data_IF_535829506820
#
_entry.id   IF_535829506820
#
_cell.length_a   1.000
_cell.length_b   1.000
_cell.length_c   1.000
_cell.angle_alpha   90.00
_cell.angle_beta   90.00
_cell.angle_gamma   90.00
#
_symmetry.space_group_name_H-M   'P 1'
#
loop_
_entity.id
_entity.type
_entity.pdbx_description
1 polymer ?
#
# COMPACT_ATOMS: atom_id res chain seq x y z
N UNK A 1 21.60 -17.97 -17.77
CA UNK A 1 20.26 -18.29 -17.41
C UNK A 1 19.75 -16.33 -17.46
N UNK A 2 19.37 -16.28 -18.40
CA UNK A 2 18.64 -14.72 -18.57
C UNK A 2 17.18 -14.48 -17.81
N UNK A 3 17.64 -13.77 -17.23
CA UNK A 3 16.56 -13.06 -16.22
C UNK A 3 15.30 -12.86 -17.05
N UNK A 4 13.89 -12.64 -17.13
CA UNK A 4 12.89 -12.53 -17.80
C UNK A 4 12.91 -10.84 -17.46
N UNK A 5 12.61 -10.02 -18.73
CA UNK A 5 12.83 -8.60 -19.01
C UNK A 5 11.16 -8.09 -17.80
N UNK A 6 11.22 -7.27 -17.06
CA UNK A 6 9.68 -7.28 -16.55
C UNK A 6 9.46 -5.58 -16.36
N UNK A 7 8.29 -5.97 -17.45
CA UNK A 7 7.87 -4.15 -17.69
C UNK A 7 7.12 -3.47 -16.05
N UNK A 8 7.69 -2.38 -15.58
CA UNK A 8 6.96 -1.40 -14.41
C UNK A 8 6.47 -0.45 -14.94
N UNK A 9 4.98 -0.46 -13.71
CA UNK A 9 3.97 0.26 -14.06
C UNK A 9 3.76 1.06 -12.20
N UNK A 10 3.94 2.05 -12.18
CA UNK A 10 3.91 2.99 -10.75
C UNK A 10 2.23 3.57 -11.32
N UNK A 11 1.41 3.44 -9.98
CA UNK A 11 0.00 4.29 -10.11
C UNK A 11 0.02 4.74 -9.20
N UNK A 12 -0.55 5.82 -8.56
CA UNK A 12 -0.79 6.68 -7.64
C UNK A 12 -2.34 7.44 -7.80
N UNK A 13 -2.93 6.62 -6.01
CA UNK A 13 -4.15 7.00 -5.85
C UNK A 13 -4.67 7.50 -4.69
N UNK A 14 -4.98 8.96 -4.76
CA UNK A 14 -5.40 9.55 -4.21
C UNK A 14 -6.54 9.64 -3.63
N UNK A 15 -6.72 9.29 -2.17
CA UNK A 15 -8.23 8.65 -1.65
C UNK A 15 -8.26 9.79 -0.33
N UNK A 16 -9.70 10.13 -0.68
CA UNK A 16 -10.50 10.63 0.25
C UNK A 16 -11.53 10.03 0.89
N UNK A 17 -10.66 9.23 2.29
CA UNK A 17 -11.62 8.59 3.08
C UNK A 17 -12.36 9.01 4.51
N UNK A 18 -13.92 8.55 4.10
CA UNK A 18 -14.94 9.19 4.97
C UNK A 18 -15.24 8.22 6.25
N UNK A 19 -15.61 8.62 7.49
CA UNK A 19 -16.00 7.90 8.29
C UNK A 19 -17.55 7.54 8.52
N UNK A 20 -18.29 8.64 7.85
CA UNK A 20 -19.62 8.22 7.71
C UNK A 20 -19.85 7.73 5.92
N UNK A 21 -20.39 6.64 6.32
CA UNK A 21 -20.82 5.74 5.03
C UNK A 21 -22.72 6.05 4.76
N UNK A 22 -23.20 5.76 3.75
CA UNK A 22 -24.60 5.43 3.60
C UNK A 22 -24.69 4.41 2.72
N UNK A 23 -25.54 3.85 2.66
CA UNK A 23 -26.32 2.83 1.44
C UNK A 23 -26.94 3.55 0.53
N UNK A 24 -26.11 3.22 -0.81
CA UNK A 24 -26.64 3.68 -1.74
C UNK A 24 -27.99 2.71 -2.28
N UNK A 25 -29.17 2.53 -2.58
CA UNK A 25 -30.29 1.78 -3.24
C UNK A 25 -29.29 1.38 -4.92
N UNK A 26 -29.49 -0.25 -4.79
CA UNK A 26 -28.97 -0.69 -6.21
C UNK A 26 -30.71 -0.51 -6.88
N UNK A 27 -30.64 0.38 -8.28
CA UNK A 27 -31.65 0.24 -9.40
C UNK A 27 -32.04 -1.37 -10.38
N UNK A 28 -30.56 -2.22 -10.04
CA UNK A 28 -30.24 -2.85 -10.84
C UNK A 28 -30.49 -4.30 -10.54
N UNK A 29 -30.43 -4.66 -8.73
CA UNK A 29 -30.59 -6.02 -8.71
C UNK A 29 -31.08 -5.85 -7.27
N UNK A 30 -31.81 -6.56 -6.86
CA UNK A 30 -32.43 -6.90 -5.43
C UNK A 30 -32.10 -7.54 -4.78
N UNK A 31 -30.64 -8.37 -5.18
CA UNK A 31 -29.84 -9.44 -4.50
C UNK A 31 -28.66 -8.67 -4.08
N UNK A 32 -28.39 -6.98 -4.91
CA UNK A 32 -27.12 -6.21 -4.44
C UNK A 32 -28.01 -5.13 -3.40
N UNK A 33 -28.06 -5.60 -2.00
CA UNK A 33 -28.72 -4.84 -0.92
C UNK A 33 -28.04 -3.50 -0.68
N UNK A 34 -27.19 -2.93 -1.51
CA UNK A 34 -26.65 -1.29 -1.74
C UNK A 34 -25.52 -1.21 -1.22
N UNK A 35 -24.27 -0.72 -2.17
CA UNK A 35 -23.20 -0.60 -1.68
C UNK A 35 -23.38 0.79 -0.86
N UNK A 36 -22.21 0.71 0.50
CA UNK A 36 -22.05 1.56 1.18
C UNK A 36 -20.99 2.53 0.39
N UNK A 37 -21.36 3.73 -0.11
CA UNK A 37 -20.60 4.96 -0.09
C UNK A 37 -19.90 6.14 1.02
N UNK A 38 -19.13 6.48 0.87
CA UNK A 38 -19.03 8.08 1.55
C UNK A 38 -19.96 8.73 1.44
N UNK A 39 -20.59 9.25 2.89
CA UNK A 39 -21.66 10.63 2.48
C UNK A 39 -21.34 11.80 1.84
N UNK A 40 -20.12 11.94 1.73
CA UNK A 40 -19.46 13.25 1.15
C UNK A 40 -19.45 13.39 -0.21
N UNK A 41 -19.74 12.18 -1.08
CA UNK A 41 -19.96 11.70 -2.34
C UNK A 41 -20.63 12.96 -2.65
N UNK A 42 -21.94 13.44 -1.71
CA UNK A 42 -23.09 14.10 -2.58
C UNK A 42 -22.60 15.57 -2.29
N UNK A 43 -21.61 16.09 -1.33
CA UNK A 43 -21.45 17.28 -1.25
C UNK A 43 -20.21 17.99 -2.02
N UNK A 44 -20.97 18.62 -2.81
CA UNK A 44 -20.01 19.20 -3.93
C UNK A 44 -18.99 19.77 -3.46
N UNK A 45 -19.00 20.91 -2.37
CA UNK A 45 -18.06 21.50 -2.10
C UNK A 45 -16.82 21.17 -2.01
N UNK A 46 -17.26 19.77 -0.99
CA UNK A 46 -16.23 18.89 -0.01
C UNK A 46 -15.67 18.29 -1.67
N UNK A 47 -16.17 17.68 -2.32
CA UNK A 47 -15.55 16.81 -3.67
C UNK A 47 -14.62 18.05 -4.52
N UNK A 48 -15.21 19.21 -4.44
CA UNK A 48 -14.16 20.57 -5.10
C UNK A 48 -13.02 20.88 -4.69
N UNK A 49 -13.33 21.28 -3.05
CA UNK A 49 -11.91 20.98 -2.47
C UNK A 49 -10.78 20.11 -2.23
N UNK A 50 -11.59 18.71 -2.68
CA UNK A 50 -11.15 17.59 -2.67
C UNK A 50 -9.94 17.12 -4.26
N UNK A 51 -10.18 18.18 -5.52
CA UNK A 51 -9.82 18.09 -6.58
C UNK A 51 -9.29 18.94 -6.20
N UNK A 52 -9.13 20.05 -6.21
CA UNK A 52 -8.24 21.32 -5.93
C UNK A 52 -6.75 20.42 -5.18
N UNK A 53 -6.96 20.46 -4.16
CA UNK A 53 -5.61 20.00 -3.37
C UNK A 53 -4.68 18.55 -4.13
N UNK A 54 -6.08 17.59 -4.86
CA UNK A 54 -5.74 16.56 -6.14
C UNK A 54 -4.85 17.66 -7.18
N UNK A 55 -5.07 18.57 -7.36
CA UNK A 55 -4.15 19.51 -8.58
C UNK A 55 -3.49 19.82 -7.94
N UNK A 56 -3.33 20.40 -6.80
CA UNK A 56 -1.89 21.05 -6.18
C UNK A 56 -0.82 20.15 -6.35
N UNK A 57 -1.66 19.29 -5.65
CA UNK A 57 -0.13 17.64 -4.97
C UNK A 57 0.16 17.57 -6.68
N UNK A 58 -0.63 17.44 -7.79
CA UNK A 58 0.06 16.74 -9.02
C UNK A 58 1.14 18.26 -9.90
N UNK A 59 0.40 19.03 -9.58
CA UNK A 59 1.44 20.46 -9.63
C UNK A 59 3.02 20.54 -9.04
N UNK A 60 2.98 20.10 -7.47
CA UNK A 60 3.74 20.05 -6.68
C UNK A 60 4.90 18.95 -7.05
N UNK A 61 4.49 17.78 -7.44
CA UNK A 61 4.89 16.84 -7.92
C UNK A 61 5.85 17.29 -9.20
N UNK A 62 4.77 17.13 -10.11
CA UNK A 62 5.58 17.87 -11.77
C UNK A 62 6.56 18.64 -11.94
N UNK A 63 6.28 19.92 -10.81
CA UNK A 63 7.46 20.64 -10.88
C UNK A 63 8.62 20.50 -10.01
N UNK A 64 8.64 19.61 -9.14
CA UNK A 64 9.79 18.70 -8.56
C UNK A 64 10.64 18.28 -9.78
N UNK A 65 10.63 17.79 -11.02
CA UNK A 65 11.18 17.42 -11.91
C UNK A 65 11.40 16.20 -12.12
N UNK A 66 11.35 15.42 -10.64
CA UNK A 66 11.48 13.67 -10.51
C UNK A 66 10.92 12.62 -10.98
N UNK A 67 9.27 13.35 -11.13
CA UNK A 67 8.54 12.45 -10.98
C UNK A 67 7.93 13.27 -12.22
N UNK A 68 6.97 12.55 -13.02
CA UNK A 68 5.88 13.40 -14.47
C UNK A 68 4.73 12.46 -13.80
N UNK A 69 3.65 13.09 -13.45
CA UNK A 69 2.30 12.60 -13.09
C UNK A 69 1.52 12.60 -14.15
N UNK A 70 0.32 12.05 -14.38
CA UNK A 70 -0.03 12.08 -15.80
C UNK A 70 -1.43 11.45 -15.01
N UNK A 71 -2.96 11.87 -15.34
CA UNK A 71 -4.30 11.66 -14.87
C UNK A 71 -4.34 10.45 -15.95
N UNK A 72 -4.90 9.29 -15.68
CA UNK A 72 -5.38 8.24 -15.88
C UNK A 72 -7.00 8.74 -16.53
N UNK A 73 -7.16 8.50 -17.93
CA UNK A 73 -8.77 8.43 -18.28
C UNK A 73 -9.97 7.64 -17.78
N UNK A 74 -10.45 7.85 -17.89
CA UNK A 74 -11.67 6.89 -17.71
C UNK A 74 -11.94 5.53 -17.89
N UNK A 75 -11.40 5.72 -19.58
CA UNK A 75 -10.93 4.41 -20.51
C UNK A 75 -9.98 3.56 -20.15
N UNK A 76 -8.96 4.53 -19.67
CA UNK A 76 -7.75 3.51 -19.19
C UNK A 76 -8.00 2.96 -17.62
N UNK A 77 -9.19 3.54 -17.06
CA UNK A 77 -9.55 2.98 -15.67
C UNK A 77 -10.28 2.02 -15.66
N UNK A 78 -11.38 2.04 -16.74
CA UNK A 78 -12.35 0.66 -17.22
C UNK A 78 -12.15 -0.18 -18.20
N UNK A 79 -11.75 0.34 -19.00
CA UNK A 79 -11.40 -0.43 -20.35
C UNK A 79 -12.36 0.19 -21.28
N UNK A 80 -11.90 -0.34 -22.85
CA UNK A 80 -13.08 -0.09 -23.83
C UNK A 80 -12.47 -1.38 -24.81
N UNK A 81 -13.77 -1.28 -25.54
CA UNK A 81 -13.72 -2.99 -26.65
C UNK A 81 -12.37 -3.32 -26.71
N UNK A 82 -11.51 -2.04 -27.15
CA UNK A 82 -10.17 -3.40 -27.66
C UNK A 82 -9.16 -2.44 -26.81
N UNK A 83 -9.28 -2.48 -25.78
CA UNK A 83 -7.94 -1.67 -24.54
C UNK A 83 -8.05 -2.14 -23.39
N UNK A 84 -8.03 -2.97 -22.66
CA UNK A 84 -8.14 -3.68 -20.93
C UNK A 84 -8.14 -2.52 -19.93
N UNK A 85 -8.88 -2.20 -18.89
CA UNK A 85 -8.81 -1.30 -18.22
C UNK A 85 -8.07 -1.66 -17.08
N UNK A 86 -7.43 -0.80 -16.33
CA UNK A 86 -6.57 -1.29 -14.93
C UNK A 86 -7.35 -1.85 -13.57
N UNK A 87 -8.79 -1.65 -13.56
CA UNK A 87 -9.58 -2.85 -13.02
C UNK A 87 -9.80 -3.86 -13.49
N UNK A 88 -9.77 -4.34 -15.40
CA UNK A 88 -9.93 -5.39 -15.49
C UNK A 88 -8.37 -6.09 -15.44
N UNK A 89 -7.36 -5.19 -15.57
CA UNK A 89 -6.07 -5.95 -15.42
C UNK A 89 -5.83 -6.40 -13.92
N UNK A 90 -6.42 -5.48 -13.06
CA UNK A 90 -6.09 -6.40 -11.69
C UNK A 90 -7.14 -7.32 -11.15
N UNK A 91 -8.30 -7.42 -11.67
CA UNK A 91 -9.20 -8.33 -11.66
C UNK A 91 -8.89 -9.79 -12.40
N UNK A 92 -8.28 -9.59 -13.53
CA UNK A 92 -7.74 -10.72 -14.16
C UNK A 92 -6.21 -10.91 -13.96
N UNK A 93 -5.70 -10.45 -13.21
CA UNK A 93 -4.35 -10.59 -13.00
C UNK A 93 -3.01 -10.58 -14.29
N UNK A 94 -3.70 -9.95 -15.74
CA UNK A 94 -3.36 -10.06 -16.69
C UNK A 94 -3.92 -8.67 -17.63
N UNK A 95 -2.27 -8.75 -18.68
CA UNK A 95 -2.52 -7.04 -19.57
C UNK A 95 -2.94 -7.52 -20.88
N UNK A 96 -3.36 -9.30 -21.32
CA UNK A 96 -4.09 -9.23 -22.23
C UNK A 96 -5.21 -8.99 -22.49
N UNK A 97 -5.63 -8.27 -23.59
CA UNK A 97 -6.83 -7.83 -23.90
C UNK A 97 -8.19 -8.70 -24.37
N UNK A 98 -8.70 -8.52 -23.77
CA UNK A 98 -10.01 -9.77 -23.88
C UNK A 98 -9.91 -11.48 -22.96
N UNK A 99 -8.86 -11.03 -22.08
CA UNK A 99 -8.94 -12.31 -21.17
C UNK A 99 -10.19 -11.99 -20.59
N UNK A 100 -10.95 -12.97 -20.24
CA UNK A 100 -12.62 -13.31 -19.09
C UNK A 100 -11.94 -13.24 -18.38
N UNK A 101 -13.32 -12.40 -17.57
CA UNK A 101 -12.88 -12.81 -15.91
C UNK A 101 -13.50 -14.51 -15.68
N UNK A 102 -12.73 -14.35 -14.21
CA UNK A 102 -12.65 -15.65 -14.18
C UNK A 102 -12.94 -15.91 -12.38
N UNK A 103 -13.81 -16.98 -12.19
CA UNK A 103 -13.84 -17.05 -10.53
C UNK A 103 -13.10 -16.77 -9.87
N UNK A 104 -12.50 -15.66 -9.07
CA UNK A 104 -12.10 -15.07 -7.71
C UNK A 104 -12.27 -16.27 -6.48
N UNK A 105 -11.76 -17.11 -6.43
CA UNK A 105 -11.51 -18.01 -4.83
C UNK A 105 -10.64 -17.63 -4.04
N UNK A 106 -11.37 -17.02 -2.93
CA UNK A 106 -11.19 -16.79 -1.76
C UNK A 106 -10.45 -17.41 -0.38
N UNK A 107 -9.24 -17.79 -0.43
CA UNK A 107 -8.81 -18.96 0.62
C UNK A 107 -8.08 -18.06 1.17
N UNK A 108 -7.58 -19.16 2.56
CA UNK A 108 -6.88 -18.55 3.68
C UNK A 108 -5.62 -18.41 3.37
N UNK A 109 -4.31 -19.41 2.52
CA UNK A 109 -3.30 -18.88 2.22
C UNK A 109 -3.28 -18.91 1.12
N UNK A 110 -3.68 -19.02 0.48
CA UNK A 110 -4.17 -18.30 -0.97
C UNK A 110 -5.40 -17.83 -1.98
N UNK A 111 -4.92 -17.04 -3.15
CA UNK A 111 -6.09 -16.22 -3.49
C UNK A 111 -6.04 -17.39 -4.82
N UNK A 112 -7.12 -17.66 -5.53
CA UNK A 112 -6.89 -18.25 -6.64
C UNK A 112 -7.91 -17.31 -7.76
N UNK A 113 -7.61 -16.51 -8.79
CA UNK A 113 -8.25 -16.53 -10.19
C UNK A 113 -8.29 -17.04 -11.42
N UNK A 114 -8.94 -18.29 -11.66
CA UNK A 114 -9.19 -19.00 -12.18
C UNK A 114 -7.80 -19.72 -12.39
N UNK A 115 -6.87 -20.19 -13.30
CA UNK A 115 -5.24 -20.79 -13.33
C UNK A 115 -4.46 -20.23 -12.20
N UNK A 116 -4.65 -18.73 -11.50
CA UNK A 116 -3.83 -18.47 -11.16
C UNK A 116 -3.58 -18.25 -9.76
N UNK A 117 -2.71 -18.45 -9.24
CA UNK A 117 -2.39 -18.67 -7.91
C UNK A 117 -2.12 -17.75 -6.97
N UNK A 118 -2.16 -16.59 -6.33
CA UNK A 118 -1.85 -15.49 -6.00
C UNK A 118 -1.42 -15.81 -3.59
N UNK A 119 -0.17 -15.44 -3.77
CA UNK A 119 -0.12 -15.17 -2.51
C UNK A 119 0.68 -13.88 -2.29
N UNK A 120 0.19 -13.61 -0.81
CA UNK A 120 0.21 -12.12 -0.05
C UNK A 120 1.37 -12.39 0.71
N UNK A 121 2.31 -11.15 0.76
CA UNK A 121 3.22 -11.02 2.20
C UNK A 121 2.73 -9.17 2.42
N UNK A 122 3.01 -9.15 3.44
CA UNK A 122 2.54 -8.31 4.44
C UNK A 122 3.17 -8.03 6.06
N UNK A 123 2.85 -7.35 6.72
CA UNK A 123 3.75 -6.78 7.75
C UNK A 123 2.69 -6.87 8.43
N UNK A 124 2.64 -7.63 9.73
CA UNK A 124 1.44 -7.76 11.18
C UNK A 124 1.81 -7.24 11.80
N UNK A 125 3.38 -6.44 12.39
CA UNK A 125 3.34 -5.75 13.68
C UNK A 125 4.09 -4.67 12.63
N UNK A 126 4.00 -3.35 13.82
CA UNK A 126 5.27 -2.07 13.80
C UNK A 126 6.82 -2.99 13.65
N UNK A 127 6.99 -3.81 14.50
CA UNK A 127 8.34 -4.51 14.65
C UNK A 127 8.60 -5.23 13.67
N UNK A 128 7.98 -5.67 12.76
CA UNK A 128 8.27 -5.89 11.18
C UNK A 128 9.20 -5.08 10.32
N UNK A 129 9.02 -3.52 10.83
CA UNK A 129 9.15 -2.73 9.95
C UNK A 129 10.82 -2.41 10.00
N UNK A 130 12.34 -1.82 9.62
CA UNK A 130 13.20 -1.62 10.04
C UNK A 130 13.12 -0.44 11.01
N UNK A 131 14.12 0.02 11.22
CA UNK A 131 14.19 0.69 12.90
C UNK A 131 13.91 2.22 12.19
N UNK A 132 14.69 2.77 10.76
CA UNK A 132 15.15 3.90 10.13
C UNK A 132 14.76 3.17 8.29
N UNK A 133 14.03 3.86 7.50
CA UNK A 133 13.97 3.64 5.67
C UNK A 133 14.71 4.77 5.15
N UNK A 134 15.78 4.22 4.72
CA UNK A 134 16.53 5.09 3.41
C UNK A 134 16.07 5.17 2.04
N UNK A 135 15.92 6.48 1.55
CA UNK A 135 15.41 6.77 -0.11
C UNK A 135 16.98 6.70 -0.65
N UNK A 136 17.88 6.74 -0.43
CA UNK A 136 19.28 6.79 -0.77
C UNK A 136 20.19 5.83 -0.39
N UNK A 137 19.71 4.59 -0.31
CA UNK A 137 20.81 3.44 0.09
C UNK A 137 22.25 3.09 -1.26
N UNK A 138 23.20 3.30 -0.93
CA UNK A 138 24.26 2.52 -1.54
C UNK A 138 23.66 1.62 -1.76
N UNK A 139 24.27 0.74 -3.02
CA UNK A 139 24.12 -0.70 -3.48
C UNK A 139 25.31 -1.09 -4.03
N UNK A 140 26.31 -1.67 -3.01
CA UNK A 140 27.43 -2.02 -2.68
C UNK A 140 27.95 -3.02 -4.46
N UNK A 141 27.02 -3.99 -4.35
CA UNK A 141 26.80 -5.35 -5.88
C UNK A 141 27.02 -4.68 -6.97
N UNK A 142 26.65 -3.21 -7.75
CA UNK A 142 26.51 -2.49 -8.85
C UNK A 142 26.91 -1.48 -8.25
N UNK A 143 27.40 -0.60 -7.43
CA UNK A 143 28.22 0.58 -7.15
C UNK A 143 29.59 0.21 -7.51
N UNK A 144 30.65 1.31 -8.02
CA UNK A 144 32.05 1.18 -8.75
C UNK A 144 32.62 2.32 -7.96
N UNK A 145 33.53 2.52 -8.28
CA UNK A 145 34.67 4.02 -7.22
C UNK A 145 34.49 5.56 -8.05
N UNK A 146 33.60 5.29 -9.16
CA UNK A 146 33.28 6.02 -10.01
C UNK A 146 31.77 6.37 -10.16
N UNK A 147 30.95 5.07 -9.92
CA UNK A 147 29.25 5.28 -10.13
C UNK A 147 28.99 4.75 -8.97
N UNK A 148 27.95 5.70 -8.04
CA UNK A 148 27.05 5.08 -7.28
C UNK A 148 25.97 4.36 -7.58
N UNK A 149 24.95 2.95 -7.56
CA UNK A 149 24.23 2.66 -7.19
C UNK A 149 23.21 2.63 -6.29
N UNK A 150 22.28 3.86 -6.37
CA UNK A 150 21.69 3.88 -5.04
C UNK A 150 20.16 3.50 -5.56
N UNK A 151 19.77 2.60 -4.37
CA UNK A 151 18.19 2.10 -4.37
C UNK A 151 17.57 2.66 -3.17
N UNK A 152 16.23 2.85 -3.58
CA UNK A 152 15.21 3.01 -2.52
C UNK A 152 14.73 1.85 -2.08
N UNK A 153 13.70 2.41 -0.64
CA UNK A 153 13.33 1.03 0.31
C UNK A 153 12.94 -0.35 -0.70
N UNK A 154 11.91 -0.09 -1.37
CA UNK A 154 11.15 -1.14 -2.02
C UNK A 154 11.99 -1.72 -3.13
N UNK A 155 13.42 -0.98 -3.79
CA UNK A 155 13.93 -1.16 -4.93
C UNK A 155 14.81 -3.40 -5.00
N UNK A 156 14.65 -3.68 -3.65
CA UNK A 156 14.63 -5.15 -3.27
C UNK A 156 13.58 -6.16 -3.91
N UNK A 157 12.25 -5.21 -3.96
CA UNK A 157 11.08 -6.12 -5.01
C UNK A 157 11.82 -6.50 -6.00
N UNK A 158 11.48 -5.02 -7.15
CA UNK A 158 12.21 -5.80 -8.19
C UNK A 158 13.55 -5.85 -8.41
N UNK A 159 14.53 -6.14 -7.91
CA UNK A 159 15.60 -6.55 -7.87
C UNK A 159 15.48 -8.51 -7.65
N UNK A 160 14.53 -9.00 -7.36
CA UNK A 160 14.91 -10.51 -6.86
C UNK A 160 13.14 -10.94 -7.50
N UNK A 161 12.38 -10.66 -7.34
CA UNK A 161 10.72 -10.66 -8.07
C UNK A 161 11.07 -10.81 -9.70
N UNK A 162 11.22 -12.07 -10.67
CA UNK A 162 11.17 -12.35 -11.59
C UNK A 162 9.77 -12.45 -12.10
N UNK A 163 8.86 -12.68 -11.26
CA UNK A 163 7.29 -13.04 -11.13
C UNK A 163 6.86 -11.85 -12.03
N UNK A 164 5.03 -11.52 -11.96
CA UNK A 164 4.21 -10.84 -12.19
C UNK A 164 3.93 -10.53 -10.71
N UNK A 165 4.10 -9.37 -10.27
CA UNK A 165 3.93 -8.55 -9.01
C UNK A 165 3.21 -7.68 -9.48
N UNK A 166 2.61 -7.45 -7.79
CA UNK A 166 2.03 -5.86 -7.40
C UNK A 166 2.44 -5.58 -6.21
N UNK A 167 3.03 -4.24 -5.91
CA UNK A 167 3.59 -3.59 -4.78
C UNK A 167 3.06 -2.75 -4.29
N UNK A 168 1.64 -3.05 -3.64
CA UNK A 168 1.13 -1.67 -2.74
C UNK A 168 1.78 -1.24 -1.48
N UNK A 169 1.70 -0.04 -2.03
CA UNK A 169 2.29 1.04 -0.83
C UNK A 169 0.81 1.89 -0.62
N UNK A 170 0.72 1.91 1.04
CA UNK A 170 -0.44 3.07 1.65
C UNK A 170 0.41 3.97 2.82
N UNK A 171 -0.31 5.25 2.31
CA UNK A 171 -0.17 6.53 3.03
C UNK A 171 -0.89 6.97 3.59
N UNK A 172 -1.10 6.67 5.10
CA UNK A 172 -2.50 7.45 5.27
C UNK A 172 -2.21 8.52 6.35
N UNK A 173 -2.60 9.92 5.44
CA UNK A 173 -2.06 11.23 6.05
C UNK A 173 -3.39 11.78 7.02
N UNK A 174 -2.98 11.82 8.45
CA UNK A 174 -3.71 11.77 9.46
C UNK A 174 -3.77 13.65 9.44
N UNK A 175 -4.50 14.27 10.60
CA UNK A 175 -4.51 15.41 11.22
C UNK A 175 -3.47 15.46 12.32
N UNK A 176 -2.18 16.15 11.79
CA UNK A 176 -0.69 16.23 12.60
C UNK A 176 -0.85 16.21 14.20
N UNK A 177 -1.88 17.03 14.17
CA UNK A 177 -2.39 18.23 15.66
C UNK A 177 -3.21 17.01 16.35
N UNK A 178 -4.00 16.66 15.89
CA UNK A 178 -4.63 15.61 16.70
C UNK A 178 -4.21 14.30 16.77
N UNK A 179 -2.91 14.04 16.17
CA UNK A 179 -2.02 12.68 16.52
C UNK A 179 -0.87 13.28 17.48
N UNK A 180 -0.39 14.41 17.84
CA UNK A 180 0.39 15.17 18.38
C UNK A 180 -0.21 15.08 19.94
N UNK A 181 -1.32 15.67 20.10
CA UNK A 181 -2.53 15.41 21.34
C UNK A 181 -2.46 14.16 21.60
N UNK A 182 -2.81 13.16 20.62
CA UNK A 182 -2.83 11.82 21.21
C UNK A 182 -1.79 11.32 21.89
N UNK A 183 -0.50 11.63 21.11
CA UNK A 183 1.17 11.25 21.67
C UNK A 183 1.39 11.88 22.97
N UNK A 184 1.27 13.53 23.43
CA UNK A 184 1.22 13.71 24.61
C UNK A 184 0.15 12.99 25.60
N UNK A 185 -0.51 12.71 24.61
CA UNK A 185 -1.52 11.91 26.41
C UNK A 185 -0.93 10.89 26.45
N UNK A 186 -0.66 9.79 25.45
CA UNK A 186 0.26 8.59 25.77
C UNK A 186 1.06 8.90 26.48
N UNK A 187 1.94 9.93 26.32
CA UNK A 187 3.73 10.15 27.05
C UNK A 187 3.48 10.14 28.84
N UNK A 188 1.67 10.96 29.12
CA UNK A 188 1.15 10.80 30.56
C UNK A 188 0.80 10.19 30.89
N UNK A 189 0.17 9.03 29.91
CA UNK A 189 -0.03 8.02 30.78
C UNK A 189 0.94 6.61 30.89
N UNK A 190 1.74 6.81 30.11
CA UNK A 190 3.24 6.02 30.48
C UNK A 190 3.77 6.34 31.02
N UNK A 191 3.96 7.75 31.63
CA UNK A 191 4.80 8.49 32.74
C UNK A 191 4.22 7.68 34.31
N UNK A 192 2.98 7.61 34.31
CA UNK A 192 2.41 6.79 34.88
C UNK A 192 2.81 5.49 35.33
N UNK A 193 2.82 4.31 34.18
CA UNK A 193 3.32 3.15 33.87
C UNK A 193 4.62 2.93 33.97
N UNK A 194 5.36 3.59 33.63
CA UNK A 194 6.92 3.56 33.60
C UNK A 194 7.61 2.82 34.73
N UNK A 195 6.89 3.28 36.07
CA UNK A 195 7.56 2.72 37.48
C UNK A 195 7.30 0.99 37.60
N UNK A 196 6.13 0.60 36.49
CA UNK A 196 5.95 -0.78 36.72
C UNK A 196 6.58 -1.90 35.88
N UNK A 197 7.32 -1.25 34.57
CA UNK A 197 8.11 -2.25 33.79
C UNK A 197 8.32 -1.36 32.81
N UNK A 198 10.04 -2.01 32.54
CA UNK A 198 10.83 -1.69 31.60
C UNK A 198 10.19 -1.61 30.32
N UNK A 199 9.85 -2.15 29.69
CA UNK A 199 9.00 -1.62 28.46
C UNK A 199 8.21 -0.53 28.81
N UNK A 200 7.32 -0.09 29.62
CA UNK A 200 6.69 1.22 29.78
C UNK A 200 7.55 2.48 29.50
N UNK A 201 8.63 2.01 30.58
CA UNK A 201 9.56 2.75 30.63
C UNK A 201 10.33 3.41 29.31
N UNK A 202 10.78 2.17 28.11
CA UNK A 202 10.95 2.81 27.06
C UNK A 202 10.33 2.84 26.17
N UNK A 203 8.98 2.85 26.18
CA UNK A 203 8.08 3.08 25.16
C UNK A 203 7.84 4.69 25.63
N UNK A 204 7.71 5.53 27.08
CA UNK A 204 7.74 6.77 27.01
C UNK A 204 9.36 7.66 26.83
N UNK A 205 10.10 7.34 26.55
CA UNK A 205 11.26 7.06 26.21
C UNK A 205 11.14 7.80 24.99
N UNK A 206 10.49 6.84 23.88
CA UNK A 206 10.60 6.77 22.86
C UNK A 206 9.30 7.88 21.96
N UNK A 207 8.19 7.77 22.94
CA UNK A 207 7.27 9.27 22.63
C UNK A 207 7.72 10.25 22.88
N UNK A 208 8.33 10.21 23.92
CA UNK A 208 9.18 11.77 24.62
C UNK A 208 10.05 12.36 23.74
N UNK A 209 10.91 11.60 23.16
CA UNK A 209 11.97 11.74 21.67
C UNK A 209 10.95 12.14 20.84
N UNK A 210 10.12 11.33 19.82
CA UNK A 210 9.34 11.75 19.30
C UNK A 210 8.77 13.21 18.82
N UNK A 211 8.01 13.19 20.41
CA UNK A 211 7.09 14.73 20.33
C UNK A 211 8.29 16.01 20.61
N UNK A 212 9.57 15.68 21.00
CA UNK A 212 10.69 16.75 20.95
C UNK A 212 11.14 17.05 19.36
N UNK A 213 11.20 16.20 18.45
CA UNK A 213 11.37 16.07 17.46
C UNK A 213 10.33 16.42 16.72
N UNK A 214 9.08 16.05 16.77
CA UNK A 214 8.14 17.11 15.53
C UNK A 214 7.64 17.96 16.34
N UNK A 215 7.98 19.07 17.64
CA UNK A 215 7.71 20.34 17.99
C UNK A 215 9.08 21.35 17.61
N UNK A 216 10.45 20.12 17.24
CA UNK A 216 11.60 21.40 16.76
C UNK A 216 11.92 21.24 15.46
N UNK A 217 11.01 20.10 14.97
CA UNK A 217 11.45 20.35 13.75
C UNK A 217 10.02 20.27 12.26
N UNK A 218 9.13 20.39 13.16
CA UNK A 218 8.05 20.65 12.62
C UNK A 218 7.13 18.76 11.69
N UNK A 219 7.92 17.62 12.45
CA UNK A 219 7.94 16.42 12.08
C UNK A 219 6.08 15.95 12.23
N UNK A 220 5.40 15.53 11.03
CA UNK A 220 4.31 14.80 11.11
C UNK A 220 4.18 13.69 11.08
N UNK A 221 3.57 13.04 11.93
CA UNK A 221 3.77 11.44 11.82
C UNK A 221 2.58 10.67 10.75
N UNK A 222 2.68 9.86 9.69
CA UNK A 222 2.10 9.52 8.79
C UNK A 222 1.74 7.51 9.18
N UNK A 223 0.61 7.14 8.89
CA UNK A 223 0.64 5.46 9.09
C UNK A 223 1.01 5.27 7.68
N UNK A 224 1.79 4.24 7.77
CA UNK A 224 2.05 3.46 6.26
C UNK A 224 2.22 1.96 6.45
N UNK A 225 1.72 1.18 6.11
CA UNK A 225 1.45 -0.10 5.09
C UNK A 225 1.64 -1.14 3.83
N UNK A 226 2.15 -1.90 3.65
CA UNK A 226 2.65 -2.31 2.19
C UNK A 226 2.68 -3.09 2.24
N UNK A 227 2.03 -3.94 1.11
CA UNK A 227 2.43 -5.58 0.44
C UNK A 227 2.59 -5.99 -0.21
N UNK A 228 3.02 -7.67 -0.85
CA UNK A 228 3.64 -7.50 -2.18
C UNK A 228 2.24 -9.01 -2.31
N UNK A 229 1.98 -8.96 -3.55
CA UNK A 229 1.04 -9.73 -4.38
C UNK A 229 1.64 -10.51 -5.64
N UNK A 230 1.91 -11.46 -5.25
CA UNK A 230 2.64 -12.44 -6.26
C UNK A 230 1.86 -13.56 -6.77
N UNK A 231 2.25 -13.89 -8.00
CA UNK A 231 1.73 -14.94 -8.53
C UNK A 231 1.98 -15.56 -10.12
N UNK A 232 1.32 -17.44 -10.02
CA UNK A 232 1.78 -17.79 -10.69
C UNK A 232 0.57 -19.02 -11.21
N UNK A 233 0.62 -19.47 -12.13
CA UNK A 233 0.22 -20.50 -12.90
C UNK A 233 0.76 -22.13 -12.23
N UNK A 234 1.73 -21.78 -12.15
CA UNK A 234 2.43 -23.07 -11.21
C UNK A 234 2.25 -23.33 -10.13
N UNK A 235 1.97 -24.25 -9.32
CA UNK A 235 2.07 -24.09 -7.85
C UNK A 235 3.67 -24.28 -7.38
N UNK A 236 4.33 -24.80 -8.33
CA UNK A 236 5.75 -25.23 -7.44
C UNK A 236 6.91 -24.21 -8.22
N UNK A 237 6.20 -23.48 -8.97
CA UNK A 237 6.90 -22.07 -8.94
C UNK A 237 6.67 -20.89 -8.16
N UNK A 238 5.00 -20.83 -7.41
CA UNK A 238 4.48 -20.48 -6.42
C UNK A 238 5.50 -20.60 -5.36
N UNK A 239 5.90 -21.86 -5.13
CA UNK A 239 6.64 -21.63 -3.74
C UNK A 239 8.01 -20.74 -4.00
N UNK A 240 8.46 -20.93 -5.38
CA UNK A 240 9.84 -20.19 -5.19
C UNK A 240 9.46 -18.75 -5.01
N UNK A 241 8.84 -18.32 -5.68
CA UNK A 241 8.17 -16.74 -5.22
C UNK A 241 8.08 -16.66 -4.04
N UNK A 242 7.07 -17.46 -3.38
CA UNK A 242 6.79 -16.88 -1.78
C UNK A 242 8.33 -17.03 -1.18
N UNK A 243 9.30 -17.65 -1.46
CA UNK A 243 10.54 -17.84 -0.79
C UNK A 243 11.65 -16.55 -1.64
N UNK A 244 11.62 -15.84 -3.40
CA UNK A 244 12.30 -14.93 -3.31
C UNK A 244 11.17 -13.69 -2.85
N UNK A 245 9.86 -13.19 -2.36
CA UNK A 245 9.61 -12.68 -1.59
C UNK A 245 9.60 -12.21 -0.30
N UNK A 246 10.09 -13.58 0.55
CA UNK A 246 10.08 -13.51 1.75
C UNK A 246 11.83 -13.01 2.04
N UNK A 247 12.79 -13.34 0.88
CA UNK A 247 13.95 -12.44 0.46
C UNK A 247 14.01 -11.10 0.36
N UNK A 248 13.33 -10.46 -0.67
CA UNK A 248 12.92 -9.14 -0.90
C UNK A 248 12.87 -8.64 0.52
N UNK A 249 11.76 -9.17 1.40
CA UNK A 249 11.73 -8.16 2.96
C UNK A 249 12.20 -8.59 3.44
N UNK A 250 13.25 -9.34 3.77
CA UNK A 250 14.82 -9.35 4.17
C UNK A 250 15.76 -8.44 4.13
N UNK A 251 15.90 -8.20 2.83
CA UNK A 251 16.81 -7.05 2.48
C UNK A 251 15.96 -6.15 2.54
N UNK A 252 15.17 -5.68 2.87
CA UNK A 252 14.30 -4.44 3.05
C UNK A 252 14.50 -4.07 4.77
N UNK A 253 15.24 -5.34 5.09
CA UNK A 253 15.28 -5.12 6.83
C UNK A 253 13.55 -5.43 7.24
N UNK A 254 12.69 -6.03 6.87
CA UNK A 254 11.64 -6.32 7.16
C UNK A 254 11.48 -7.70 8.08
N UNK A 255 10.53 -8.23 8.81
CA UNK A 255 10.70 -9.46 9.10
C UNK A 255 9.54 -10.26 7.86
N UNK A 256 9.61 -10.81 7.35
CA UNK A 256 8.74 -11.49 5.98
C UNK A 256 7.85 -11.99 6.68
N UNK A 257 6.45 -11.65 6.47
CA UNK A 257 5.49 -12.71 6.89
C UNK A 257 4.15 -13.16 5.75
N UNK A 258 4.16 -14.07 5.65
CA UNK A 258 3.16 -14.67 5.07
C UNK A 258 1.77 -14.51 5.59
N UNK A 259 0.72 -13.82 4.48
CA UNK A 259 -0.75 -13.56 5.21
C UNK A 259 -1.48 -15.14 4.90
N UNK A 260 -2.06 -15.45 5.99
CA UNK A 260 -2.81 -16.27 5.73
C UNK A 260 -4.02 -15.81 6.19
N UNK A 261 -4.58 -14.76 7.15
CA UNK A 261 -5.49 -14.54 7.93
C UNK A 261 -6.67 -13.47 7.25
N UNK A 262 -6.10 -12.21 6.08
CA UNK A 262 -7.26 -11.17 5.92
C UNK A 262 -6.73 -11.08 4.35
N UNK A 263 -6.23 -12.01 3.66
CA UNK A 263 -6.08 -12.03 2.43
C UNK A 263 -7.00 -11.85 1.60
N UNK A 264 -7.83 -11.76 1.71
CA UNK A 264 -9.48 -11.13 1.09
C UNK A 264 -9.77 -9.96 1.28
N UNK A 265 -9.10 -9.23 2.20
CA UNK A 265 -9.61 -7.80 2.70
C UNK A 265 -8.66 -7.14 1.98
N UNK A 266 -7.44 -7.30 2.33
CA UNK A 266 -6.15 -6.77 1.48
C UNK A 266 -5.88 -7.19 0.23
N UNK A 267 -6.25 -7.84 -0.56
CA UNK A 267 -6.59 -7.59 -1.92
C UNK A 267 -8.22 -7.13 -2.80
N UNK A 268 -8.92 -6.71 -2.13
CA UNK A 268 -9.88 -5.73 -1.95
C UNK A 268 -9.76 -4.70 -1.94
N UNK A 269 -8.92 -4.52 -1.11
CA UNK A 269 -8.55 -2.95 -0.50
C UNK A 269 -7.08 -1.92 -1.69
N UNK A 270 -6.22 -3.70 -2.07
CA UNK A 270 -5.58 -3.42 -3.29
C UNK A 270 -5.82 -3.09 -4.65
N UNK A 271 -7.19 -3.00 -4.79
CA UNK A 271 -7.69 -3.04 -6.17
C UNK A 271 -7.63 -1.37 -6.35
N UNK A 272 -7.54 -0.78 -7.86
CA UNK A 272 -7.19 0.75 -7.97
C UNK A 272 -8.80 1.22 -7.62
N UNK A 273 -8.02 2.15 -6.91
CA UNK A 273 -9.12 3.07 -5.98
C UNK A 273 -10.05 2.60 -4.75
N UNK A 274 -9.53 1.43 -4.14
CA UNK A 274 -10.33 0.89 -3.41
C UNK A 274 -9.37 1.17 -1.87
N UNK A 275 -8.18 1.62 -1.97
CA UNK A 275 -7.61 1.85 -0.70
C UNK A 275 -8.06 2.08 0.39
N UNK A 276 -9.77 3.22 0.42
CA UNK A 276 -10.61 3.44 1.64
C UNK A 276 -11.00 2.16 2.38
N UNK A 277 -11.13 1.22 1.71
CA UNK A 277 -11.71 0.04 2.35
C UNK A 277 -10.53 -0.82 3.22
N UNK A 278 -8.89 0.03 2.88
CA UNK A 278 -7.61 -0.89 3.77
C UNK A 278 -8.01 -0.68 5.13
N UNK A 279 -7.96 -2.11 5.69
CA UNK A 279 -7.59 -1.78 7.75
C UNK A 279 -7.31 -0.99 8.26
N UNK A 280 -7.48 0.06 8.46
CA UNK A 280 -6.86 1.15 9.19
C UNK A 280 -6.62 1.52 10.15
N UNK A 281 -7.90 1.21 10.82
CA UNK A 281 -8.14 1.31 12.61
C UNK A 281 -7.09 0.31 13.06
N UNK A 282 -6.45 0.75 14.62
CA UNK A 282 -6.39 0.14 15.16
C UNK A 282 -7.58 -1.20 16.34
N UNK A 283 -7.18 -2.27 15.43
CA UNK A 283 -8.19 -3.33 16.77
C UNK A 283 -7.49 -3.37 18.01
#
# INVERSE_FOLDING_TARGET
>A
NERPFLNHYCYLFLTKTSKERMRMQSNFSSLCKGTLIPKEIRDKEVIHRFMEAVAQFERIVNDSGFIKLQRLTEDEIIGTDGKQGLLEQYLTLSREVGTPMQDIALGGEEIRIGNKRLCLHTLSDTDDLPGTVSADTRFEKLSTDRSDCRLSFAAPVGLLLSCNHIYNQYLFLDNSEANLQKFEKSARNMHSLARYSRANQINKEWIEKYLNEAHSFGLSSIRAHFNIMAWSDDANELKQIKNDSGSALALMECKPRHNTTDVATLYWAGMPGNAGDFPSEES
#
